data_IF_357596599624
#
_entry.id   IF_357596599624
#
_cell.length_a   1.000
_cell.length_b   1.000
_cell.length_c   1.000
_cell.angle_alpha   90.00
_cell.angle_beta   90.00
_cell.angle_gamma   90.00
#
_symmetry.space_group_name_H-M   'P 1'
#
loop_
_entity.id
_entity.type
_entity.pdbx_description
1 polymer ?
#
# COMPACT_ATOMS: atom_id res chain seq x y z
N UNK A 1 23.35 -23.62 -22.58
CA UNK A 1 22.42 -24.61 -23.47
C UNK A 1 22.22 -23.82 -24.73
N UNK A 2 22.45 -24.61 -26.22
CA UNK A 2 22.39 -23.65 -27.33
C UNK A 2 21.06 -23.75 -27.88
N UNK A 3 20.58 -23.21 -28.24
CA UNK A 3 18.74 -22.74 -28.85
C UNK A 3 19.01 -23.73 -29.87
N UNK A 4 18.18 -24.74 -30.60
CA UNK A 4 17.95 -25.20 -31.61
C UNK A 4 17.60 -24.02 -32.82
N UNK A 5 18.14 -24.05 -33.92
CA UNK A 5 17.87 -23.00 -34.74
C UNK A 5 16.24 -22.85 -35.34
N UNK A 6 15.53 -24.18 -35.30
CA UNK A 6 14.66 -24.29 -36.07
C UNK A 6 13.26 -24.28 -35.06
N UNK A 7 13.55 -23.61 -33.91
CA UNK A 7 12.49 -23.24 -32.92
C UNK A 7 11.29 -24.52 -32.11
N UNK A 8 11.95 -25.46 -32.92
CA UNK A 8 10.73 -26.40 -31.62
C UNK A 8 11.70 -26.82 -30.77
N UNK A 9 11.03 -26.66 -30.17
CA UNK A 9 11.22 -27.31 -28.48
C UNK A 9 10.49 -28.22 -28.34
N UNK A 10 11.46 -29.68 -27.72
CA UNK A 10 10.68 -30.51 -26.95
C UNK A 10 10.21 -30.34 -25.61
N UNK A 11 8.70 -30.62 -25.42
CA UNK A 11 8.38 -30.59 -23.64
C UNK A 11 9.31 -30.82 -22.72
N UNK A 12 10.43 -31.57 -22.56
CA UNK A 12 11.26 -31.56 -21.24
C UNK A 12 12.12 -30.13 -21.78
N UNK A 13 12.20 -30.02 -22.37
CA UNK A 13 13.98 -29.32 -23.31
C UNK A 13 13.05 -27.85 -22.90
N UNK A 14 11.68 -27.07 -22.62
CA UNK A 14 10.92 -25.88 -22.55
C UNK A 14 10.67 -26.04 -20.48
N UNK A 15 10.66 -27.07 -20.12
CA UNK A 15 10.62 -27.19 -18.71
C UNK A 15 11.98 -26.75 -17.74
N UNK A 16 12.95 -27.32 -18.51
CA UNK A 16 14.65 -26.64 -18.17
C UNK A 16 14.90 -25.90 -18.39
N UNK A 17 14.09 -25.02 -19.33
CA UNK A 17 15.01 -23.45 -20.44
C UNK A 17 14.29 -22.20 -19.00
N UNK A 18 12.95 -22.67 -18.64
CA UNK A 18 11.73 -21.65 -18.01
C UNK A 18 12.22 -21.40 -16.39
N UNK A 19 13.32 -22.58 -16.01
CA UNK A 19 13.88 -22.09 -14.92
C UNK A 19 15.01 -20.87 -14.42
N UNK A 20 15.45 -20.60 -15.57
CA UNK A 20 16.71 -19.89 -15.53
C UNK A 20 16.16 -18.47 -15.97
N UNK A 21 16.93 -17.58 -15.18
CA UNK A 21 16.24 -16.09 -15.34
C UNK A 21 16.51 -15.47 -16.76
N UNK A 22 17.70 -15.90 -17.21
CA UNK A 22 18.20 -15.58 -18.66
C UNK A 22 17.03 -15.74 -19.71
N UNK A 23 16.95 -16.93 -19.58
CA UNK A 23 15.70 -17.83 -20.48
C UNK A 23 14.27 -16.97 -20.47
N UNK A 24 14.04 -16.30 -19.66
CA UNK A 24 12.69 -15.54 -19.74
C UNK A 24 13.02 -14.26 -20.12
N UNK A 25 13.92 -13.83 -20.21
CA UNK A 25 14.26 -12.49 -21.15
C UNK A 25 14.17 -12.37 -22.66
N UNK A 26 14.64 -13.88 -23.24
CA UNK A 26 14.67 -13.88 -24.61
C UNK A 26 13.22 -14.21 -25.40
N UNK A 27 12.05 -15.52 -24.67
CA UNK A 27 11.50 -15.79 -24.92
C UNK A 27 9.84 -15.12 -25.16
N UNK A 28 10.15 -13.83 -24.80
CA UNK A 28 8.60 -12.84 -24.69
C UNK A 28 7.77 -13.33 -24.18
N UNK A 29 7.87 -14.36 -23.32
CA UNK A 29 6.67 -14.66 -22.31
C UNK A 29 6.69 -14.07 -21.12
N UNK A 30 5.74 -13.21 -21.29
CA UNK A 30 4.86 -12.44 -20.16
C UNK A 30 5.18 -13.13 -18.93
N UNK A 31 5.69 -12.97 -17.94
CA UNK A 31 5.83 -14.08 -16.58
C UNK A 31 4.32 -14.49 -16.24
N UNK A 32 3.96 -15.60 -15.73
CA UNK A 32 2.56 -15.74 -15.45
C UNK A 32 2.66 -15.13 -14.23
N UNK A 33 1.65 -14.36 -14.15
CA UNK A 33 1.09 -13.44 -13.22
C UNK A 33 1.11 -14.03 -12.06
N UNK A 34 2.17 -13.75 -11.08
CA UNK A 34 2.12 -14.01 -9.92
C UNK A 34 1.58 -13.46 -8.42
N UNK A 35 1.02 -14.16 -7.73
CA UNK A 35 0.13 -13.67 -6.81
C UNK A 35 0.41 -12.43 -6.24
N UNK A 36 2.02 -12.61 -5.86
CA UNK A 36 2.66 -10.92 -5.36
C UNK A 36 2.61 -9.81 -6.43
N UNK A 37 1.87 -9.67 -7.49
CA UNK A 37 1.53 -8.46 -7.99
C UNK A 37 0.55 -7.49 -7.70
N UNK A 38 -0.10 -7.88 -6.16
CA UNK A 38 -1.09 -7.13 -6.26
C UNK A 38 -0.73 -6.36 -4.50
N UNK A 39 -0.61 -5.22 -4.67
CA UNK A 39 -0.18 -4.76 -3.18
C UNK A 39 -1.14 -3.59 -2.89
N UNK A 40 -0.98 -2.89 -1.64
CA UNK A 40 -2.29 -2.57 -0.43
C UNK A 40 -1.80 -1.02 -0.83
N UNK A 41 -2.54 -0.06 -0.87
CA UNK A 41 -2.80 1.17 -0.21
C UNK A 41 -3.53 1.21 0.65
N UNK A 42 -3.09 2.15 1.48
CA UNK A 42 -3.65 3.19 2.55
C UNK A 42 -3.71 4.55 3.17
N UNK A 43 -5.13 5.02 2.85
CA UNK A 43 -4.97 6.24 3.65
C UNK A 43 -5.70 6.29 4.79
N UNK A 44 -5.20 6.77 5.94
CA UNK A 44 -6.09 7.46 7.02
C UNK A 44 -5.56 8.81 7.04
N UNK A 45 -5.38 9.78 6.69
CA UNK A 45 -5.04 10.92 6.76
C UNK A 45 -5.93 11.86 7.20
N UNK A 46 -6.94 11.44 6.54
CA UNK A 46 -8.17 12.40 7.14
C UNK A 46 -9.06 11.99 8.06
N UNK A 47 -9.25 13.42 8.95
CA UNK A 47 -10.06 12.84 10.63
C UNK A 47 -11.46 11.75 10.50
N UNK A 48 -12.44 12.02 9.05
CA UNK A 48 -13.33 11.39 8.94
C UNK A 48 -13.67 10.15 7.77
N UNK A 49 -12.40 9.51 7.51
CA UNK A 49 -12.41 8.68 6.73
C UNK A 49 -10.92 7.74 6.64
N UNK A 50 -11.15 6.29 6.31
CA UNK A 50 -10.64 5.32 6.08
C UNK A 50 -10.74 4.92 4.52
N UNK A 51 -9.58 4.79 4.46
CA UNK A 51 -9.47 4.21 2.42
C UNK A 51 -8.34 3.34 2.49
N UNK A 52 -8.86 2.72 1.70
CA UNK A 52 -8.35 1.24 1.23
C UNK A 52 -7.52 1.06 -0.39
N UNK A 53 -7.16 0.34 -0.93
CA UNK A 53 -6.81 0.26 -2.33
C UNK A 53 -6.06 -0.76 -3.17
N UNK A 54 -6.62 -1.03 -3.71
CA UNK A 54 -4.87 -2.33 -4.13
C UNK A 54 -4.96 -1.90 -5.17
N UNK A 55 -3.94 -2.25 -5.86
CA UNK A 55 -2.98 -1.72 -7.19
C UNK A 55 -1.69 -3.11 -7.16
N UNK A 56 -1.71 -3.17 -9.11
CA UNK A 56 -0.99 -4.08 -9.44
C UNK A 56 -0.01 -3.49 -10.02
N UNK A 57 1.72 -4.35 -10.11
CA UNK A 57 2.33 -3.21 -11.00
C UNK A 57 2.39 -3.59 -12.87
N UNK A 58 2.24 -2.83 -13.52
CA UNK A 58 3.33 -1.48 -13.01
C UNK A 58 2.39 -0.25 -12.25
N UNK A 59 1.30 -0.11 -12.03
CA UNK A 59 0.59 0.82 -11.37
C UNK A 59 -0.34 0.77 -11.62
N UNK A 60 -1.42 0.08 -12.23
CA UNK A 60 -3.05 0.25 -12.32
C UNK A 60 -3.60 0.05 -10.74
N UNK A 61 -4.36 0.82 -10.19
CA UNK A 61 -5.50 0.83 -9.24
C UNK A 61 -6.71 -0.19 -9.71
N UNK A 62 -6.56 -0.94 -9.10
CA UNK A 62 -7.67 -2.24 -9.55
C UNK A 62 -8.76 -1.86 -8.43
N UNK A 63 -9.30 -1.67 -7.57
CA UNK A 63 -9.88 -1.91 -6.35
C UNK A 63 -9.60 -0.71 -5.40
N UNK A 64 -10.50 0.00 -4.84
CA UNK A 64 -10.49 0.88 -3.74
C UNK A 64 -12.41 0.64 -3.03
N UNK A 65 -11.98 1.28 -1.55
CA UNK A 65 -12.87 1.85 -0.74
C UNK A 65 -13.15 2.38 0.19
N UNK A 66 -14.14 2.57 0.76
CA UNK A 66 -13.59 3.70 2.07
C UNK A 66 -14.69 3.51 2.65
N UNK A 67 -14.61 4.16 4.03
CA UNK A 67 -15.07 4.05 5.61
C UNK A 67 -15.73 5.35 5.88
N UNK A 68 -16.54 6.05 6.08
CA UNK A 68 -16.72 7.63 6.87
C UNK A 68 -16.42 7.02 8.63
N UNK A 69 -16.01 6.93 9.14
CA UNK A 69 -15.58 7.42 10.55
C UNK A 69 -15.60 8.70 11.55
N UNK A 70 -16.10 8.18 12.77
CA UNK A 70 -16.55 9.53 13.69
C UNK A 70 -14.71 9.54 14.21
N UNK A 71 -13.98 8.76 14.64
CA UNK A 71 -13.17 8.64 15.07
C UNK A 71 -12.41 7.03 14.73
N UNK A 72 -10.93 7.88 14.44
CA UNK A 72 -9.70 6.66 14.00
C UNK A 72 -9.59 5.82 15.01
N UNK A 73 -10.61 4.45 15.58
CA UNK A 73 -10.07 3.31 16.66
C UNK A 73 -8.85 2.73 16.18
N UNK A 74 -7.93 2.41 16.94
CA UNK A 74 -7.08 1.19 16.71
C UNK A 74 -7.92 -0.23 16.18
N UNK A 75 -9.14 -1.14 16.68
CA UNK A 75 -9.98 -1.79 16.57
C UNK A 75 -9.92 -2.06 14.81
N UNK A 76 -11.23 -0.57 14.54
CA UNK A 76 -11.84 -0.54 13.27
C UNK A 76 -10.58 -1.11 11.77
N UNK A 77 -9.48 -0.17 12.09
CA UNK A 77 -8.39 -0.17 10.95
C UNK A 77 -8.16 -1.99 10.20
N UNK A 78 -7.79 -2.53 11.00
CA UNK A 78 -7.84 -4.15 10.63
C UNK A 78 -8.77 -5.07 10.09
N UNK A 79 -10.44 -5.12 10.68
CA UNK A 79 -11.15 -5.60 10.17
C UNK A 79 -11.89 -5.23 8.99
N UNK A 80 -11.38 -3.12 8.81
CA UNK A 80 -11.48 -2.72 7.73
C UNK A 80 -10.77 -3.59 6.37
N UNK A 81 -10.02 -3.54 6.49
CA UNK A 81 -8.41 -3.63 5.90
C UNK A 81 -9.18 -5.50 5.23
N UNK A 82 -9.46 -6.49 6.24
CA UNK A 82 -9.79 -7.64 5.83
C UNK A 82 -10.76 -8.14 5.31
N UNK A 83 -12.34 -7.21 5.43
CA UNK A 83 -13.27 -7.22 4.47
C UNK A 83 -13.01 -6.67 3.18
N UNK A 84 -12.18 -5.59 2.87
CA UNK A 84 -11.83 -4.92 1.87
C UNK A 84 -10.82 -6.37 0.66
N UNK A 85 -10.25 -6.57 1.13
CA UNK A 85 -9.82 -8.00 0.70
C UNK A 85 -10.34 -9.30 0.37
N UNK A 86 -10.70 -9.06 1.52
CA UNK A 86 -12.14 -10.78 1.35
C UNK A 86 -12.98 -10.64 0.04
N UNK A 87 -13.66 -9.11 0.22
CA UNK A 87 -14.77 -8.89 -0.94
C UNK A 87 -14.02 -8.93 -2.55
N UNK A 88 -12.52 -8.63 -2.30
CA UNK A 88 -11.67 -8.92 -3.88
C UNK A 88 -11.04 -10.64 -3.83
N UNK A 89 -11.78 -11.27 -3.30
CA UNK A 89 -11.08 -12.49 -3.46
C UNK A 89 -9.43 -12.63 -2.91
N UNK A 90 -8.82 -12.29 -2.18
CA UNK A 90 -7.53 -11.95 -1.54
C UNK A 90 -7.47 -11.69 -0.15
N UNK A 91 -6.22 -12.20 0.51
CA UNK A 91 -5.88 -12.51 1.74
C UNK A 91 -4.48 -11.40 1.88
N UNK A 92 -3.98 -11.17 3.05
CA UNK A 92 -3.22 -10.71 3.06
C UNK A 92 -1.35 -11.83 2.75
N UNK A 93 -1.53 -12.50 2.65
CA UNK A 93 -0.40 -13.50 2.00
C UNK A 93 -0.04 -12.92 0.78
N UNK A 94 -1.75 -12.46 -0.05
CA UNK A 94 -1.00 -12.31 -1.38
C UNK A 94 -0.55 -11.08 -1.30
N UNK A 95 -0.36 -10.15 -0.71
CA UNK A 95 0.04 -8.81 -0.61
C UNK A 95 1.49 -8.99 -1.15
N UNK A 96 2.23 -7.98 -2.08
CA UNK A 96 3.43 -7.94 -2.75
C UNK A 96 4.03 -6.54 -2.05
N UNK A 97 3.33 -6.08 -1.46
CA UNK A 97 3.77 -5.01 -1.10
C UNK A 97 2.57 -3.86 -0.23
N UNK A 98 3.21 -2.80 0.37
CA UNK A 98 2.01 -1.66 0.56
C UNK A 98 2.86 0.11 0.56
N UNK A 99 1.85 0.56 0.26
CA UNK A 99 1.93 2.06 0.53
C UNK A 99 1.13 2.47 1.07
N UNK A 100 1.54 3.29 1.99
CA UNK A 100 0.81 4.56 2.84
C UNK A 100 0.55 5.86 3.07
N UNK A 101 -0.22 6.29 3.13
CA UNK A 101 -0.37 7.84 3.54
C UNK A 101 0.81 8.38 4.94
N UNK A 102 0.99 9.76 4.41
CA UNK A 102 2.45 9.60 5.52
C UNK A 102 1.69 11.24 6.08
N UNK A 103 0.46 11.86 5.65
CA UNK A 103 0.50 12.82 5.90
C UNK A 103 0.62 14.27 5.05
N UNK A 104 0.24 15.00 5.32
CA UNK A 104 0.12 15.94 6.25
C UNK A 104 -1.65 15.07 6.64
N UNK A 105 -1.53 15.58 8.17
CA UNK A 105 -3.14 14.76 8.32
C UNK A 105 -3.40 14.64 10.07
N UNK A 106 -4.73 14.36 10.65
CA UNK A 106 -4.52 13.75 11.72
C UNK A 106 -3.72 13.11 12.85
N UNK A 107 -3.70 13.76 13.62
CA UNK A 107 -2.21 13.32 14.30
C UNK A 107 -2.80 11.10 14.43
N UNK A 108 -3.51 11.57 15.64
CA UNK A 108 -3.88 9.83 15.60
C UNK A 108 -4.44 9.14 14.58
N UNK A 109 -4.77 9.43 13.18
CA UNK A 109 -5.01 8.93 12.10
C UNK A 109 -3.74 8.63 10.92
N UNK A 110 -3.10 9.54 11.08
CA UNK A 110 -1.85 9.07 10.35
C UNK A 110 -0.99 8.40 10.86
N UNK A 111 -0.68 8.53 12.48
CA UNK A 111 0.25 7.69 13.12
C UNK A 111 -0.90 6.09 12.90
N UNK A 112 -1.48 5.97 13.42
CA UNK A 112 -2.55 4.32 13.46
C UNK A 112 -2.49 3.79 11.96
N UNK A 113 -2.43 4.45 11.00
CA UNK A 113 -2.18 3.99 9.38
C UNK A 113 -0.97 3.21 9.12
N UNK A 114 -0.15 4.53 9.58
CA UNK A 114 1.79 4.13 9.56
C UNK A 114 2.07 2.71 10.58
N UNK A 115 1.61 2.35 11.61
CA UNK A 115 1.80 1.67 12.54
C UNK A 115 1.16 0.20 12.12
N UNK A 116 0.28 0.40 11.73
CA UNK A 116 -1.09 -0.49 10.56
C UNK A 116 0.36 -1.12 9.56
N UNK A 117 0.12 -0.49 9.28
CA UNK A 117 0.79 -0.90 7.66
C UNK A 117 2.15 -0.85 7.97
N UNK A 118 3.64 -0.51 8.86
CA UNK A 118 4.34 -1.63 9.26
C UNK A 118 3.96 -2.85 9.98
N UNK A 119 3.06 -2.68 10.72
CA UNK A 119 3.56 -4.04 11.25
C UNK A 119 2.61 -5.19 10.44
N UNK A 120 1.80 -4.85 9.75
CA UNK A 120 1.44 -6.00 8.21
C UNK A 120 2.40 -6.39 7.88
N UNK A 121 3.15 -4.86 6.89
CA UNK A 121 4.41 -5.46 6.05
C UNK A 121 5.46 -6.66 6.88
N UNK A 122 6.19 -5.72 8.14
CA UNK A 122 6.64 -6.85 9.16
C UNK A 122 6.46 -8.07 9.17
N UNK A 123 5.15 -8.16 9.60
CA UNK A 123 4.68 -9.96 9.56
C UNK A 123 4.59 -10.49 8.43
N UNK A 124 4.31 -10.17 7.05
CA UNK A 124 4.81 -10.14 5.73
C UNK A 124 5.74 -11.08 5.57
N UNK A 125 6.83 -9.91 5.67
CA UNK A 125 7.62 -9.56 5.21
C UNK A 125 7.63 -9.07 3.59
N UNK A 126 7.10 -8.56 3.84
CA UNK A 126 6.74 -7.28 2.49
C UNK A 126 7.28 -6.07 2.53
N UNK A 127 7.72 -5.49 1.63
CA UNK A 127 8.12 -3.99 1.56
C UNK A 127 6.77 -2.86 1.80
N UNK A 128 6.88 -1.59 3.04
CA UNK A 128 6.34 -1.01 2.79
C UNK A 128 7.32 0.72 2.43
N UNK A 129 6.24 1.63 2.05
CA UNK A 129 6.82 2.74 1.52
C UNK A 129 5.74 3.71 2.12
N UNK A 130 6.08 4.36 3.07
CA UNK A 130 5.48 5.69 2.92
C UNK A 130 5.44 7.04 2.10
N UNK A 131 4.03 7.24 1.29
CA UNK A 131 3.84 8.47 0.67
C UNK A 131 3.76 9.79 1.01
N UNK A 132 4.37 11.04 1.20
CA UNK A 132 3.69 12.25 1.37
C UNK A 132 2.52 12.94 0.64
N UNK A 133 1.01 12.96 0.87
CA UNK A 133 0.09 13.50 0.41
C UNK A 133 -0.14 15.36 0.46
N UNK A 134 -0.35 15.72 -0.54
CA UNK A 134 -0.74 17.36 -0.27
C UNK A 134 -1.59 17.14 1.13
N UNK A 135 -1.40 18.66 1.51
CA UNK A 135 -3.26 18.69 2.08
C UNK A 135 -4.23 19.11 1.21
N UNK A 136 -5.21 18.37 1.94
CA UNK A 136 -6.59 18.21 1.09
C UNK A 136 -7.81 19.22 2.23
N UNK A 137 -9.03 19.22 2.03
CA UNK A 137 -10.18 19.18 2.84
C UNK A 137 -10.75 18.13 2.16
N UNK A 138 -11.57 17.31 3.35
CA UNK A 138 -12.07 16.05 3.43
C UNK A 138 -12.53 15.81 1.95
N UNK A 139 -12.45 14.61 1.03
CA UNK A 139 -12.82 14.25 -0.12
C UNK A 139 -14.67 14.45 -0.32
N UNK A 140 -15.12 15.06 -1.22
CA UNK A 140 -16.86 15.18 -1.47
C UNK A 140 -16.83 14.01 -2.28
N UNK A 141 -16.67 12.87 -2.62
CA UNK A 141 -17.13 11.61 -3.82
C UNK A 141 -15.99 10.81 -3.77
N UNK A 142 -16.35 9.70 -5.23
CA UNK A 142 -15.69 8.45 -5.26
C UNK A 142 -14.55 9.21 -6.28
N UNK A 143 -14.31 10.34 -6.99
CA UNK A 143 -13.67 10.65 -7.24
C UNK A 143 -12.31 11.21 -7.38
N UNK A 144 -12.54 11.78 -6.00
CA UNK A 144 -11.59 12.42 -4.76
C UNK A 144 -10.37 11.78 -4.59
N UNK A 145 -10.93 10.84 -4.11
CA UNK A 145 -10.88 9.29 -3.58
C UNK A 145 -10.13 8.59 -4.30
N UNK A 146 -10.08 8.11 -5.86
CA UNK A 146 -9.54 7.58 -6.35
C UNK A 146 -8.05 8.46 -6.92
N UNK A 147 -8.49 9.49 -7.24
CA UNK A 147 -7.25 10.42 -7.54
C UNK A 147 -6.02 10.75 -6.70
N UNK A 148 -6.27 10.23 -4.93
CA UNK A 148 -5.40 10.24 -3.85
C UNK A 148 -4.83 8.85 -4.43
N UNK A 149 -5.64 7.74 -4.39
CA UNK A 149 -5.07 6.83 -4.55
C UNK A 149 -3.99 6.81 -5.74
N UNK A 150 -4.19 6.90 -6.93
CA UNK A 150 -3.78 7.04 -8.11
C UNK A 150 -2.52 8.20 -7.38
N UNK A 151 -2.17 9.06 -7.00
CA UNK A 151 -1.51 9.97 -6.30
C UNK A 151 -0.54 8.94 -5.48
N UNK A 152 -1.33 8.34 -4.74
CA UNK A 152 0.12 7.25 -3.52
C UNK A 152 0.56 6.66 -4.60
N UNK A 153 0.36 5.63 -5.58
CA UNK A 153 0.67 4.58 -6.41
C UNK A 153 1.95 5.58 -7.45
N UNK A 154 1.65 6.76 -8.00
CA UNK A 154 2.64 7.22 -8.72
C UNK A 154 3.82 7.95 -7.92
N UNK A 155 3.57 8.35 -6.75
CA UNK A 155 4.68 8.65 -5.86
C UNK A 155 5.41 7.28 -4.93
N UNK A 156 4.83 6.05 -4.99
CA UNK A 156 5.08 5.18 -3.96
C UNK A 156 5.93 4.29 -5.18
N UNK A 157 5.88 4.05 -6.17
CA UNK A 157 6.43 3.18 -7.28
C UNK A 157 7.61 3.83 -7.84
N UNK A 158 7.80 5.26 -7.48
CA UNK A 158 9.09 5.77 -7.54
C UNK A 158 10.15 5.43 -6.73
N UNK A 159 9.74 4.80 -5.60
CA UNK A 159 10.99 4.71 -4.48
C UNK A 159 11.43 3.24 -4.96
N UNK A 160 12.43 3.23 -4.21
CA UNK A 160 13.50 1.78 -4.68
C UNK A 160 12.75 0.52 -4.01
N UNK A 161 12.30 -0.16 -4.63
CA UNK A 161 11.59 -1.31 -3.56
C UNK A 161 12.63 -2.73 -3.17
N UNK A 162 12.57 -2.87 -1.61
CA UNK A 162 13.59 -3.79 -1.00
C UNK A 162 13.88 -3.00 0.16
N UNK A 163 13.80 -1.77 0.42
CA UNK A 163 13.67 -1.36 2.09
C UNK A 163 12.88 -0.86 2.88
N UNK A 164 12.52 -1.10 4.06
CA UNK A 164 11.81 -0.92 5.19
C UNK A 164 11.60 0.64 5.35
N UNK A 165 11.95 1.75 4.20
CA UNK A 165 12.51 3.13 4.20
C UNK A 165 11.16 4.24 4.39
N UNK A 166 12.03 4.66 6.16
CA UNK A 166 10.97 5.95 6.45
C UNK A 166 9.61 5.97 6.57
N UNK A 167 9.47 5.29 7.28
CA UNK A 167 7.68 5.69 7.98
C UNK A 167 7.92 6.52 9.00
N UNK A 168 8.03 7.64 8.62
CA UNK A 168 7.54 9.06 9.55
C UNK A 168 5.89 9.59 8.96
N UNK A 169 5.63 9.75 10.82
CA UNK A 169 3.71 10.74 10.60
C UNK A 169 4.47 12.12 10.20
N UNK A 170 3.79 12.65 9.08
CA UNK A 170 3.46 13.99 9.25
C UNK A 170 2.44 14.63 9.32
N UNK A 171 2.62 15.50 10.77
CA UNK A 171 1.28 15.83 11.23
C UNK A 171 0.58 17.31 10.45
N UNK A 172 1.18 17.93 9.70
CA UNK A 172 1.14 19.49 9.40
C UNK A 172 0.36 20.49 10.34
N UNK A 173 0.30 20.20 11.86
CA UNK A 173 0.52 21.29 12.97
C UNK A 173 0.87 20.34 14.14
N UNK A 174 1.31 21.20 14.84
CA UNK A 174 2.11 21.03 16.34
C UNK A 174 0.89 19.90 16.90
N UNK A 175 1.69 18.66 17.77
CA UNK A 175 0.38 18.13 18.25
C UNK A 175 -0.02 19.25 19.40
N UNK A 176 -1.89 18.81 19.84
CA UNK A 176 -2.46 19.43 20.58
C UNK A 176 -2.71 18.72 21.69
N UNK A 177 -1.42 18.95 22.43
CA UNK A 177 -0.93 18.38 24.55
C UNK A 177 -2.24 19.17 25.10
N UNK A 178 -2.83 18.49 25.89
CA UNK A 178 -3.64 18.68 26.39
C UNK A 178 -2.92 19.20 27.64
N UNK A 179 -2.33 20.47 28.37
CA UNK A 179 -1.78 21.45 29.00
C UNK A 179 -2.78 20.44 30.72
N UNK A 180 -1.87 19.87 31.22
CA UNK A 180 -2.45 18.51 32.62
C UNK A 180 -3.23 20.74 33.32
N UNK A 181 -3.97 20.38 33.93
CA UNK A 181 -4.76 20.98 34.75
C UNK A 181 -4.19 21.85 35.63
N UNK A 182 -2.54 21.24 36.22
CA UNK A 182 -2.17 21.83 37.21
C UNK A 182 -1.39 23.25 36.63
N UNK A 183 -1.40 23.12 35.83
CA UNK A 183 -0.59 24.79 35.03
C UNK A 183 -1.77 26.14 35.14
N UNK A 184 -2.97 25.38 34.84
CA UNK A 184 -4.56 26.57 35.21
C UNK A 184 -4.67 27.00 36.38
N UNK A 185 -3.54 26.55 37.59
CA UNK A 185 -3.97 26.76 38.83
C UNK A 185 -2.76 28.03 39.40
N UNK A 186 -2.21 28.23 38.83
CA UNK A 186 -1.02 29.40 39.19
C UNK A 186 -1.26 30.58 38.27
N UNK A 187 -1.98 30.90 38.04
CA UNK A 187 -2.00 32.70 37.33
C UNK A 187 -3.41 33.13 37.95
#
# INVERSE_FOLDING_TARGET
MRIPKDGLWHAAQLHACIRSKSCRRRLNVLPMRTHKDTNLLLDTTLPSYIIAGSFQSPGELVNFTYKKVQFHGGDALVPFLQRFLKKNSLSFHQLGGIIVAQGPGSFTAVRLGIVVAAALAYSLHIPVVGVPLPKTEEPVGRREIQQRMRTLIAKGIRKKPGSYKNLRAVYGKPPNITQSKELIKTQ
#
